data_IF_141178656368
#
_entry.id   IF_141178656368
#
_cell.length_a   1.000
_cell.length_b   1.000
_cell.length_c   1.000
_cell.angle_alpha   90.00
_cell.angle_beta   90.00
_cell.angle_gamma   90.00
#
_symmetry.space_group_name_H-M   'P 1'
#
loop_
_entity.id
_entity.type
_entity.pdbx_description
1 polymer ?
#
# COMPACT_ATOMS: atom_id res chain seq x y z
N UNK A 1 8.71 7.57 12.62
CA UNK A 1 7.33 8.04 11.55
C UNK A 1 6.50 6.87 12.27
N UNK A 2 5.30 7.90 12.36
CA UNK A 2 4.00 6.85 13.00
C UNK A 2 2.76 6.65 12.14
N UNK A 3 2.68 6.04 12.04
CA UNK A 3 1.08 5.99 10.93
C UNK A 3 0.47 4.69 11.62
N UNK A 4 -0.41 4.66 11.39
CA UNK A 4 -1.65 4.26 11.66
C UNK A 4 -2.73 2.92 11.19
N UNK A 5 -3.36 2.61 11.40
CA UNK A 5 -3.66 1.39 10.38
C UNK A 5 -5.59 1.43 10.03
N UNK A 6 -5.88 1.11 9.42
CA UNK A 6 -7.34 0.69 9.46
C UNK A 6 -8.15 -0.98 9.05
N UNK A 7 -9.25 -0.71 9.05
CA UNK A 7 -10.05 -1.99 8.94
C UNK A 7 -10.42 -2.19 7.57
N UNK A 8 -10.39 -3.43 7.20
CA UNK A 8 -11.26 -3.66 6.26
C UNK A 8 -12.73 -3.90 6.44
N UNK A 9 -13.42 -3.84 7.50
CA UNK A 9 -14.66 -3.86 7.93
C UNK A 9 -15.73 -3.03 6.83
N UNK A 10 -14.74 -2.20 6.24
CA UNK A 10 -16.04 -1.54 5.56
C UNK A 10 -16.54 -2.03 4.03
N UNK A 11 -15.58 -3.57 3.85
CA UNK A 11 -15.76 -4.01 2.72
C UNK A 11 -17.14 -5.14 2.85
N UNK A 12 -17.48 -5.33 3.91
CA UNK A 12 -18.82 -5.66 4.12
C UNK A 12 -19.97 -4.19 4.72
N UNK A 13 -20.22 -4.08 3.67
CA UNK A 13 -21.15 -3.40 4.06
C UNK A 13 -22.46 -3.69 4.84
N UNK A 14 -23.06 -3.01 6.05
CA UNK A 14 -23.72 -3.66 7.01
C UNK A 14 -24.82 -4.07 6.09
N UNK A 15 -25.56 -5.36 6.62
CA UNK A 15 -26.82 -5.64 6.11
C UNK A 15 -27.94 -4.97 6.47
N UNK A 16 -29.09 -4.60 5.51
CA UNK A 16 -29.94 -3.64 5.69
C UNK A 16 -30.60 -4.58 6.83
N UNK A 17 -31.51 -4.07 7.78
CA UNK A 17 -32.14 -4.47 8.66
C UNK A 17 -31.25 -4.59 10.21
N UNK A 18 -30.26 -4.78 10.02
CA UNK A 18 -29.74 -4.63 11.91
C UNK A 18 -30.10 -3.15 12.33
N UNK A 19 -30.72 -3.38 13.36
CA UNK A 19 -31.07 -2.06 14.23
C UNK A 19 -29.54 -1.53 14.92
N UNK A 20 -29.60 -0.29 14.41
CA UNK A 20 -28.00 0.33 14.84
C UNK A 20 -28.43 0.23 16.83
N UNK A 21 -27.41 -0.50 16.91
CA UNK A 21 -27.10 -0.51 18.59
C UNK A 21 -26.85 0.95 18.67
N UNK A 22 -27.76 1.94 19.37
CA UNK A 22 -27.29 3.10 20.15
C UNK A 22 -25.92 2.91 21.02
N UNK A 23 -25.35 2.67 20.97
CA UNK A 23 -24.20 3.53 21.55
C UNK A 23 -23.28 4.99 20.54
N UNK A 24 -23.45 5.98 21.29
CA UNK A 24 -23.08 7.36 20.77
C UNK A 24 -22.02 7.36 20.04
N UNK A 25 -22.13 8.21 19.35
CA UNK A 25 -20.73 8.16 18.35
C UNK A 25 -19.77 7.99 19.03
N UNK A 26 -18.93 6.67 19.16
CA UNK A 26 -17.57 6.74 19.02
C UNK A 26 -16.44 7.86 18.52
N UNK A 27 -16.16 9.10 18.73
CA UNK A 27 -15.58 10.01 18.47
C UNK A 27 -14.36 9.63 18.21
N UNK A 28 -13.93 9.32 17.81
CA UNK A 28 -12.28 9.23 17.19
C UNK A 28 -11.50 7.89 17.25
N UNK A 29 -12.37 6.81 17.15
CA UNK A 29 -11.69 5.23 16.80
C UNK A 29 -11.59 4.62 15.24
N UNK A 30 -10.67 5.17 14.55
CA UNK A 30 -9.92 4.57 13.26
C UNK A 30 -10.37 3.50 13.36
N UNK A 31 -10.96 2.70 12.10
CA UNK A 31 -10.87 1.46 12.07
C UNK A 31 -9.24 0.72 12.00
N UNK A 32 -8.60 -0.49 12.56
CA UNK A 32 -7.20 -1.04 12.26
C UNK A 32 -6.93 -2.05 11.30
N UNK A 33 -6.06 -1.71 10.60
CA UNK A 33 -5.68 -2.72 9.32
C UNK A 33 -4.52 -3.25 9.40
N UNK A 34 -3.85 -3.97 8.91
CA UNK A 34 -1.98 -4.15 9.06
C UNK A 34 -2.45 -4.84 7.24
N UNK A 35 -1.17 -4.24 6.61
CA UNK A 35 -0.91 -3.87 5.20
C UNK A 35 0.46 -4.64 4.71
N UNK A 36 0.47 -5.63 3.68
CA UNK A 36 1.99 -5.85 3.60
C UNK A 36 1.84 -5.31 2.23
N UNK A 37 2.85 -4.81 1.40
CA UNK A 37 3.25 -4.20 0.09
C UNK A 37 4.15 -4.83 -0.83
N UNK A 38 4.35 -5.33 -1.87
CA UNK A 38 5.60 -5.73 -2.62
C UNK A 38 5.72 -5.16 -4.10
N UNK A 39 6.82 -4.81 -5.11
CA UNK A 39 7.01 -4.20 -5.90
C UNK A 39 7.76 -5.17 -6.77
N UNK A 40 7.87 -5.24 -8.30
CA UNK A 40 8.92 -6.06 -8.64
C UNK A 40 9.09 -5.85 -9.92
N UNK A 41 9.94 -5.66 -10.93
CA UNK A 41 10.33 -5.26 -11.83
C UNK A 41 11.18 -6.08 -12.85
N UNK A 42 10.95 -6.60 -14.22
CA UNK A 42 11.49 -7.26 -15.00
C UNK A 42 12.85 -6.52 -16.25
N UNK A 43 13.90 -6.74 -15.86
CA UNK A 43 14.48 -5.86 -16.31
C UNK A 43 15.01 -4.17 -16.04
N UNK A 44 14.27 -3.59 -15.09
CA UNK A 44 14.30 -2.24 -14.48
C UNK A 44 15.22 -1.36 -15.43
N UNK A 45 14.63 -0.59 -16.14
CA UNK A 45 13.21 -0.46 -16.50
C UNK A 45 12.28 -1.95 -17.33
N UNK A 46 11.50 -2.16 -17.25
CA UNK A 46 10.67 -3.20 -18.27
C UNK A 46 9.36 -3.10 -17.61
N UNK A 47 8.43 -4.61 -17.89
CA UNK A 47 7.29 -4.94 -17.03
C UNK A 47 7.53 -5.11 -15.56
N UNK A 48 6.80 -4.45 -15.05
CA UNK A 48 6.40 -4.47 -13.42
C UNK A 48 5.38 -4.85 -13.10
N UNK A 49 5.30 -5.42 -11.79
CA UNK A 49 3.74 -5.81 -10.81
C UNK A 49 3.86 -5.40 -9.75
N UNK A 50 2.94 -5.05 -9.26
CA UNK A 50 2.69 -4.59 -7.70
C UNK A 50 1.59 -5.67 -7.09
N UNK A 51 1.77 -5.68 -5.34
CA UNK A 51 1.27 -6.55 -4.86
C UNK A 51 0.87 -5.60 -3.61
N UNK A 52 -0.23 -6.60 -2.58
CA UNK A 52 -0.58 -5.71 -1.40
C UNK A 52 -1.84 -7.14 -0.86
N UNK A 53 -1.76 -7.01 0.70
CA UNK A 53 -2.20 -8.22 1.41
C UNK A 53 -2.82 -7.18 2.37
N UNK A 54 -3.82 -6.95 2.59
CA UNK A 54 -4.83 -6.05 3.82
C UNK A 54 -5.40 -7.13 4.64
N UNK A 55 -5.10 -6.90 5.91
CA UNK A 55 -6.10 -7.81 7.19
C UNK A 55 -6.80 -6.96 8.13
N UNK A 56 -7.78 -7.17 8.36
CA UNK A 56 -8.15 -6.77 9.84
C UNK A 56 -9.25 -7.74 10.07
N UNK A 57 -9.01 -7.50 11.68
CA UNK A 57 -9.63 -8.29 12.43
C UNK A 57 -11.24 -7.64 13.41
N UNK A 58 -11.83 -7.94 13.71
CA UNK A 58 -13.23 -7.63 14.07
C UNK A 58 -13.82 -8.48 14.58
N UNK A 59 -15.08 -8.28 15.27
CA UNK A 59 -16.07 -8.99 15.86
C UNK A 59 -16.19 -10.35 15.30
N UNK A 60 -16.43 -9.95 13.80
CA UNK A 60 -16.90 -11.55 12.86
C UNK A 60 -15.50 -12.27 12.76
N UNK A 61 -14.43 -12.37 12.80
CA UNK A 61 -13.12 -12.31 12.94
C UNK A 61 -11.99 -11.44 11.54
N UNK A 62 -11.02 -12.47 11.62
CA UNK A 62 -10.03 -12.01 10.76
C UNK A 62 -10.86 -11.73 8.86
N UNK A 63 -10.45 -10.92 8.22
CA UNK A 63 -10.67 -10.86 6.78
C UNK A 63 -9.54 -10.33 6.30
N UNK A 64 -9.06 -10.98 5.12
CA UNK A 64 -7.84 -10.86 4.26
C UNK A 64 -8.07 -10.74 2.90
N UNK A 65 -7.66 -9.42 2.24
CA UNK A 65 -7.88 -8.79 0.61
C UNK A 65 -6.71 -9.14 -0.06
N UNK A 66 -6.50 -9.78 -0.83
CA UNK A 66 -5.43 -9.74 -2.02
C UNK A 66 -5.47 -8.58 -3.40
N UNK A 67 -4.70 -7.97 -3.85
CA UNK A 67 -4.87 -7.06 -4.57
C UNK A 67 -3.04 -7.24 -5.22
N UNK A 68 -3.46 -6.99 -6.88
CA UNK A 68 -2.41 -6.90 -7.73
C UNK A 68 -2.46 -6.15 -8.62
N UNK A 69 -1.04 -5.65 -9.83
CA UNK A 69 -1.40 -5.37 -11.14
C UNK A 69 -0.09 -5.27 -11.47
N UNK A 70 -0.03 -4.26 -12.57
CA UNK A 70 1.13 -4.13 -13.46
C UNK A 70 0.76 -3.38 -14.34
N UNK A 71 2.47 -2.86 -14.39
CA UNK A 71 2.79 -1.55 -15.65
C UNK A 71 3.47 -2.15 -16.85
N UNK A 72 3.72 -2.24 -17.93
CA UNK A 72 4.48 -2.75 -19.21
C UNK A 72 5.61 -1.99 -19.30
N UNK A 73 5.87 -0.88 -18.71
CA UNK A 73 7.33 -0.54 -18.51
C UNK A 73 7.30 0.47 -17.60
N UNK A 74 8.01 0.42 -16.49
CA UNK A 74 8.14 0.98 -15.26
C UNK A 74 9.32 0.24 -14.45
N UNK A 75 9.52 0.47 -13.49
CA UNK A 75 10.81 0.81 -12.22
C UNK A 75 10.29 -0.21 -10.95
N UNK A 76 11.33 -0.90 -10.17
CA UNK A 76 10.69 -1.14 -8.68
C UNK A 76 10.40 -0.31 -8.32
N UNK A 77 11.41 1.15 -7.96
CA UNK A 77 10.34 1.55 -7.08
C UNK A 77 9.54 2.19 -7.44
N UNK A 78 8.82 2.62 -8.16
CA UNK A 78 7.62 2.99 -9.12
C UNK A 78 6.38 1.72 -8.99
N UNK A 79 7.03 0.35 -8.61
CA UNK A 79 5.89 -0.72 -8.40
C UNK A 79 5.98 -1.00 -6.95
N UNK A 80 6.58 -0.73 -6.20
CA UNK A 80 6.50 -0.55 -4.63
C UNK A 80 5.87 0.99 -4.19
N UNK A 81 6.01 1.90 -4.97
CA UNK A 81 5.11 3.17 -4.29
C UNK A 81 3.23 2.72 -4.76
N UNK A 82 3.47 2.12 -6.44
CA UNK A 82 1.96 2.04 -6.81
C UNK A 82 1.34 0.47 -6.11
N UNK A 83 2.29 -0.68 -4.95
CA UNK A 83 1.60 -1.10 -4.41
C UNK A 83 0.81 -0.47 -3.01
N UNK A 84 1.57 0.36 -2.54
CA UNK A 84 1.34 1.00 -1.32
C UNK A 84 0.05 1.89 -1.62
N UNK A 85 -0.11 2.84 -2.61
CA UNK A 85 -0.95 3.25 -2.95
C UNK A 85 -2.55 3.02 -3.54
N UNK A 86 -2.29 1.68 -4.25
CA UNK A 86 -3.42 0.90 -4.57
C UNK A 86 -4.39 0.66 -2.54
N UNK A 87 -3.59 -0.15 -2.24
CA UNK A 87 -3.74 -0.67 -0.79
C UNK A 87 -4.54 0.64 -0.20
N UNK A 88 -4.23 2.06 -0.26
CA UNK A 88 -4.62 2.57 0.56
C UNK A 88 -5.74 3.08 0.00
N UNK A 89 -5.79 3.30 -0.93
CA UNK A 89 -7.03 4.09 -2.50
C UNK A 89 -7.90 2.94 -1.92
N UNK A 90 -7.86 1.66 -1.98
CA UNK A 90 -8.79 0.88 -1.38
C UNK A 90 -9.65 0.73 -0.24
N UNK A 91 -9.58 1.38 0.93
CA UNK A 91 -9.75 2.05 1.65
C UNK A 91 -11.05 3.13 1.82
N UNK A 92 -12.22 2.85 2.22
CA UNK A 92 -13.35 3.43 2.04
C UNK A 92 -13.38 4.35 3.20
N UNK A 93 -12.53 4.75 4.19
CA UNK A 93 -12.80 5.13 5.51
C UNK A 93 -11.44 5.56 6.19
N UNK A 94 -11.48 6.78 6.95
CA UNK A 94 -10.26 7.14 7.45
C UNK A 94 -9.90 6.01 8.77
N UNK A 95 -8.59 5.24 8.73
CA UNK A 95 -8.10 4.03 8.94
C UNK A 95 -6.85 4.37 9.76
N UNK A 96 -6.48 3.58 11.12
CA UNK A 96 -4.89 3.46 11.48
C UNK A 96 -4.27 1.98 11.43
N UNK A 97 -2.91 1.77 11.36
CA UNK A 97 -2.32 0.69 11.75
C UNK A 97 -1.06 0.60 10.94
N UNK A 98 -0.71 -0.27 10.52
CA UNK A 98 0.92 -0.68 10.12
C UNK A 98 1.22 -1.51 8.47
N UNK A 99 1.79 -1.23 7.70
CA UNK A 99 1.90 -1.30 6.65
C UNK A 99 3.72 -1.75 7.00
N UNK A 100 3.85 -2.99 6.02
CA UNK A 100 4.97 -3.54 6.38
C UNK A 100 5.80 -3.80 4.50
N UNK A 101 6.82 -3.24 4.28
CA UNK A 101 7.82 -2.88 3.17
C UNK A 101 8.80 -3.42 3.63
N UNK A 102 9.34 -4.02 2.28
CA UNK A 102 10.84 -4.59 1.92
C UNK A 102 11.77 -3.37 1.85
N UNK A 103 10.89 -2.53 0.90
CA UNK A 103 11.61 -1.21 -0.21
C UNK A 103 12.25 -0.08 0.85
N UNK A 104 13.28 -0.11 1.23
CA UNK A 104 13.86 1.06 1.99
C UNK A 104 13.73 2.17 1.08
N UNK A 105 13.53 2.12 0.05
CA UNK A 105 13.49 3.39 -0.76
C UNK A 105 12.03 4.07 -0.06
N UNK A 106 10.49 3.40 -0.78
CA UNK A 106 9.83 3.75 0.66
C UNK A 106 9.14 4.04 1.87
N UNK A 107 10.35 3.28 2.70
CA UNK A 107 10.00 3.27 4.08
C UNK A 107 10.39 4.73 4.41
N UNK A 108 12.04 4.94 3.81
CA UNK A 108 12.88 5.97 4.51
C UNK A 108 12.49 6.82 3.95
N UNK A 109 11.85 7.12 3.01
CA UNK A 109 11.42 8.54 2.22
C UNK A 109 10.33 8.58 3.34
N UNK A 110 9.49 8.50 3.76
CA UNK A 110 8.55 8.29 4.87
C UNK A 110 9.15 8.43 5.99
N UNK A 111 9.88 7.95 6.85
CA UNK A 111 10.25 7.66 8.28
C UNK A 111 11.35 8.46 8.47
N UNK A 112 11.80 8.76 7.27
CA UNK A 112 12.87 10.17 7.66
C UNK A 112 12.83 11.06 6.97
N UNK A 113 11.44 11.61 6.60
CA UNK A 113 10.95 13.03 6.25
C UNK A 113 11.41 13.24 5.41
N UNK A 114 12.13 12.53 4.69
CA UNK A 114 11.86 12.86 3.13
C UNK A 114 11.11 13.35 2.09
N UNK A 115 10.06 12.47 2.13
CA UNK A 115 8.76 12.92 1.57
C UNK A 115 8.47 14.47 1.99
N UNK A 116 8.27 14.63 3.56
CA UNK A 116 7.67 15.71 3.79
C UNK A 116 8.79 17.24 3.06
N UNK A 117 9.88 16.41 3.43
CA UNK A 117 10.46 18.15 2.55
C UNK A 117 10.80 18.01 1.44
N UNK A 118 10.51 17.46 0.46
CA UNK A 118 9.67 16.85 -1.01
C UNK A 118 8.42 17.84 -1.45
N UNK A 119 7.51 17.80 -0.31
CA UNK A 119 6.41 18.52 -0.26
C UNK A 119 6.36 19.61 -0.35
N UNK A 120 7.78 20.00 1.43
CA UNK A 120 7.79 21.78 1.54
C UNK A 120 8.68 22.40 0.91
N UNK A 121 9.23 21.94 -0.31
CA UNK A 121 9.92 22.37 -1.26
C UNK A 121 8.72 22.78 -3.03
N UNK A 122 7.82 21.89 -2.52
CA UNK A 122 6.50 22.35 -4.09
C UNK A 122 6.84 21.18 -4.55
N UNK A 123 7.48 19.78 -4.29
CA UNK A 123 7.52 18.57 -5.25
C UNK A 123 9.33 18.76 -5.62
N UNK A 124 9.93 19.57 -5.53
CA UNK A 124 10.97 19.63 -6.41
C UNK A 124 11.83 19.16 -5.94
N UNK A 125 13.09 18.37 -6.16
CA UNK A 125 14.30 18.59 -6.16
C UNK A 125 15.40 18.51 -7.22
N UNK A 126 16.68 19.26 -6.24
CA UNK A 126 17.66 19.21 -7.56
C UNK A 126 17.85 18.27 -8.74
N UNK A 127 18.20 17.98 -9.46
CA UNK A 127 18.08 17.06 -10.49
C UNK A 127 16.95 16.31 -11.24
N UNK A 128 15.78 16.99 -10.29
CA UNK A 128 14.50 15.97 -10.67
C UNK A 128 13.99 15.30 -9.97
N UNK A 129 12.98 15.23 -9.06
CA UNK A 129 11.97 14.27 -8.14
C UNK A 129 11.78 13.43 -9.27
N UNK A 130 12.14 11.96 -8.21
CA UNK A 130 11.65 10.90 -8.99
C UNK A 130 10.25 10.41 -8.75
N UNK A 131 9.31 10.41 -9.53
CA UNK A 131 8.24 9.31 -8.87
C UNK A 131 7.35 10.59 -8.72
N UNK A 132 7.72 11.69 -8.69
CA UNK A 132 6.48 13.05 -7.91
C UNK A 132 5.28 12.71 -7.91
N UNK A 133 5.03 12.38 -9.40
CA UNK A 133 3.37 11.97 -9.30
C UNK A 133 2.80 11.20 -8.54
N UNK A 134 3.33 9.87 -8.15
CA UNK A 134 2.98 8.87 -7.13
C UNK A 134 2.91 9.47 -5.43
N UNK A 135 4.75 10.32 -5.07
CA UNK A 135 4.44 10.89 -3.82
C UNK A 135 3.43 11.75 -3.36
N UNK A 136 3.33 12.48 -4.41
CA UNK A 136 2.23 12.98 -4.60
C UNK A 136 0.82 12.70 -3.70
N UNK A 137 0.50 11.22 -4.72
CA UNK A 137 -1.02 10.76 -4.08
C UNK A 137 -0.57 9.96 -2.97
N UNK A 138 0.60 9.57 -2.90
CA UNK A 138 0.66 8.86 -1.01
C UNK A 138 0.51 10.23 -0.64
N UNK A 139 1.03 10.68 -0.29
CA UNK A 139 0.58 12.75 0.71
C UNK A 139 -0.41 12.57 0.59
N UNK A 140 -1.45 13.04 -0.09
CA UNK A 140 -3.11 12.86 -0.29
C UNK A 140 -3.99 11.80 0.95
N UNK A 141 -3.57 10.02 0.74
CA UNK A 141 -3.65 9.16 1.03
C UNK A 141 -3.17 9.27 2.67
N UNK A 142 -2.59 9.57 2.97
CA UNK A 142 -1.39 9.54 4.35
C UNK A 142 -2.14 10.64 5.25
N UNK A 143 -2.76 11.54 4.33
CA UNK A 143 -3.58 12.64 5.27
C UNK A 143 -5.01 11.56 5.59
N UNK A 144 -5.75 11.35 4.81
CA UNK A 144 -7.18 10.38 5.43
C UNK A 144 -6.39 9.36 6.28
N UNK A 145 -5.28 8.57 6.26
CA UNK A 145 -4.94 7.80 7.18
C UNK A 145 -3.77 7.31 8.37
N UNK A 146 -3.83 7.53 8.81
CA UNK A 146 -2.91 7.16 10.32
C UNK A 146 -2.02 5.86 9.92
N UNK A 147 -0.68 6.03 9.12
CA UNK A 147 -0.07 4.42 8.64
C UNK A 147 1.60 4.18 9.57
N UNK A 148 1.27 3.97 10.04
CA UNK A 148 3.01 3.19 10.54
C UNK A 148 3.84 2.51 9.50
N UNK A 149 4.51 2.89 9.24
CA UNK A 149 5.64 2.52 8.11
C UNK A 149 6.53 1.53 8.74
N UNK A 150 6.68 0.39 8.30
CA UNK A 150 7.69 -0.62 8.91
C UNK A 150 8.29 -1.38 8.31
N UNK A 151 10.13 -1.26 8.50
CA UNK A 151 11.02 -1.97 7.06
C UNK A 151 10.94 -3.42 6.98
N UNK A 152 10.74 -4.20 6.42
CA UNK A 152 11.17 -5.91 6.74
C UNK A 152 11.88 -6.56 5.54
N UNK A 153 12.80 -7.45 6.34
CA UNK A 153 13.87 -7.80 5.49
C UNK A 153 13.13 -8.53 4.05
N UNK A 154 13.51 -8.16 2.79
CA UNK A 154 12.95 -9.09 1.73
C UNK A 154 13.56 -10.66 1.87
N UNK A 155 12.72 -11.46 1.69
CA UNK A 155 12.84 -13.37 1.36
C UNK A 155 12.93 -13.72 2.69
N UNK A 156 12.79 -12.93 3.85
CA UNK A 156 12.71 -13.13 5.29
C UNK A 156 11.52 -14.45 5.59
N UNK A 157 11.70 -14.77 6.81
CA UNK A 157 10.42 -15.45 7.23
C UNK A 157 8.92 -14.89 7.38
N UNK A 158 8.25 -14.20 6.39
CA UNK A 158 7.29 -13.88 6.71
C UNK A 158 6.20 -14.16 5.81
N UNK A 159 5.38 -15.03 5.90
CA UNK A 159 4.64 -15.73 4.33
C UNK A 159 3.72 -14.59 3.78
N UNK A 160 3.53 -13.38 4.34
CA UNK A 160 2.43 -12.21 3.51
C UNK A 160 3.52 -11.69 2.60
N UNK A 161 4.44 -10.97 3.51
CA UNK A 161 5.68 -10.93 2.27
C UNK A 161 6.02 -11.52 1.36
N UNK A 162 6.11 -12.66 1.55
CA UNK A 162 6.06 -13.16 0.23
C UNK A 162 5.50 -13.79 -0.68
N UNK A 163 4.19 -14.03 -0.03
CA UNK A 163 3.29 -13.66 -0.95
C UNK A 163 2.98 -12.67 -2.09
N UNK A 164 2.88 -11.70 -1.34
CA UNK A 164 2.90 -9.78 -2.31
C UNK A 164 4.43 -10.14 -3.27
N UNK A 165 5.29 -11.05 -2.71
CA UNK A 165 6.65 -10.89 -3.70
C UNK A 165 6.47 -12.23 -4.80
N UNK A 166 5.52 -13.13 -4.64
CA UNK A 166 5.23 -13.79 -5.66
C UNK A 166 3.57 -13.22 -6.21
N UNK A 167 3.07 -12.32 -6.19
CA UNK A 167 1.82 -11.62 -7.03
C UNK A 167 2.50 -11.01 -7.66
N UNK A 168 3.71 -9.46 -7.43
CA UNK A 168 3.87 -8.84 -7.85
C UNK A 168 4.63 -9.88 -8.82
N UNK A 169 5.57 -10.66 -9.20
CA UNK A 169 6.55 -11.44 -10.27
C UNK A 169 5.34 -11.67 -11.25
N UNK A 170 4.41 -12.34 -10.46
CA UNK A 170 3.46 -12.92 -11.52
C UNK A 170 2.81 -11.97 -12.19
N UNK A 171 2.34 -10.95 -11.93
CA UNK A 171 1.85 -9.51 -12.76
C UNK A 171 3.15 -9.32 -13.64
N UNK A 172 4.20 -9.27 -13.19
CA UNK A 172 5.36 -8.47 -14.03
C UNK A 172 5.29 -9.82 -15.35
N UNK A 173 5.76 -11.11 -15.13
CA UNK A 173 5.61 -12.05 -16.42
C UNK A 173 4.65 -12.46 -16.83
N UNK A 174 2.95 -12.21 -16.30
CA UNK A 174 2.02 -11.77 -17.51
C UNK A 174 2.17 -11.04 -18.75
N UNK A 175 2.47 -9.38 -18.23
CA UNK A 175 2.76 -8.54 -19.20
C UNK A 175 3.96 -9.06 -20.04
N UNK A 176 4.94 -9.83 -19.40
CA UNK A 176 6.02 -9.98 -20.22
C UNK A 176 5.83 -11.48 -21.41
N UNK A 177 4.87 -11.94 -21.10
CA UNK A 177 4.75 -13.00 -22.04
C UNK A 177 3.55 -12.43 -22.83
N UNK A 178 2.81 -11.44 -22.61
CA UNK A 178 1.92 -10.65 -23.34
C UNK A 178 2.83 -9.87 -24.83
N UNK A 179 4.08 -9.21 -24.09
CA UNK A 179 4.71 -8.40 -25.21
C UNK A 179 5.54 -9.38 -26.27
N UNK A 180 5.84 -10.80 -25.92
CA UNK A 180 6.83 -11.77 -26.73
C UNK A 180 5.49 -12.56 -27.66
N UNK A 181 4.50 -12.12 -27.18
CA UNK A 181 3.16 -12.67 -28.29
C UNK A 181 2.93 -11.82 -29.35
N UNK A 182 3.48 -10.58 -29.54
CA UNK A 182 3.35 -9.82 -30.71
C UNK A 182 4.33 -9.29 -31.75
#
# INVERSE_FOLDING_TARGET
>A
FKGGGCTIVEWDPPKPGTPASETGPEIGKKATVTIYTDGSCIGNPGPGGWAAILMAENSKGKQTREMSGGETDTTNNRMELMAVINALSSLKKPCHGKLYSDSSYVVNSITKGWMAGWKKAGWHKKGGLANADLWKQLDELLQKHDIMFIWVKGHADNPFNNRCDEMAQAEARKLLSDQTRL
#
